data_IF_191182446954
#
_entry.id   IF_191182446954
#
_cell.length_a   1.000
_cell.length_b   1.000
_cell.length_c   1.000
_cell.angle_alpha   90.00
_cell.angle_beta   90.00
_cell.angle_gamma   90.00
#
_symmetry.space_group_name_H-M   'P 1'
#
loop_
_entity.id
_entity.type
_entity.pdbx_description
1 polymer ?
#
# COMPACT_ATOMS: atom_id res chain seq x y z
N UNK A 1 4.53 -21.30 -10.81
CA UNK A 1 3.72 -21.10 -9.69
C UNK A 1 3.23 -21.61 -8.33
N UNK A 2 4.44 -22.27 -7.63
CA UNK A 2 4.23 -22.85 -6.35
C UNK A 2 2.79 -22.71 -5.64
N UNK A 3 2.82 -21.46 -5.15
CA UNK A 3 1.36 -20.65 -4.45
C UNK A 3 0.31 -21.38 -5.43
N UNK A 4 0.10 -21.27 -6.52
CA UNK A 4 -1.50 -21.42 -7.72
C UNK A 4 -1.31 -23.23 -7.42
N UNK A 5 -0.31 -23.83 -7.63
CA UNK A 5 -0.53 -25.32 -7.26
C UNK A 5 -0.67 -25.35 -5.30
N UNK A 6 -0.45 -24.93 -4.83
CA UNK A 6 -1.25 -25.80 -3.34
C UNK A 6 -2.08 -24.83 -3.04
N UNK A 7 -2.85 -23.44 -3.44
CA UNK A 7 -4.12 -23.21 -3.36
C UNK A 7 -5.34 -24.03 -3.92
N UNK A 8 -4.38 -24.51 -5.25
CA UNK A 8 -6.26 -25.43 -6.12
C UNK A 8 -6.28 -26.73 -4.98
N UNK A 9 -5.65 -27.11 -3.71
CA UNK A 9 -6.24 -28.52 -2.96
C UNK A 9 -7.15 -27.52 -1.73
N UNK A 10 -7.08 -26.35 -2.42
CA UNK A 10 -8.51 -25.60 -0.95
C UNK A 10 -9.57 -24.94 -2.17
N UNK A 11 -10.96 -25.82 -2.12
CA UNK A 11 -11.95 -25.46 -3.27
C UNK A 11 -11.93 -24.02 -3.29
N UNK A 12 -12.44 -23.01 -4.25
CA UNK A 12 -12.95 -21.63 -3.82
C UNK A 12 -11.85 -20.91 -3.91
N UNK A 13 -10.47 -20.88 -3.46
CA UNK A 13 -9.54 -19.98 -3.46
C UNK A 13 -8.28 -20.06 -4.91
N UNK A 14 -8.22 -18.69 -4.99
CA UNK A 14 -8.36 -18.36 -6.26
C UNK A 14 -6.64 -17.46 -6.46
N UNK A 15 -5.79 -18.09 -7.25
CA UNK A 15 -4.51 -17.15 -6.97
C UNK A 15 -4.20 -16.02 -7.95
N UNK A 16 -4.20 -14.96 -8.09
CA UNK A 16 -3.70 -13.53 -8.93
C UNK A 16 -2.75 -12.77 -8.57
N UNK A 17 -1.54 -12.80 -10.07
CA UNK A 17 -0.34 -12.38 -10.25
C UNK A 17 -0.25 -11.20 -10.48
N UNK A 18 -0.58 -10.34 -9.83
CA UNK A 18 -0.06 -8.76 -10.30
C UNK A 18 1.54 -8.38 -10.56
N UNK A 19 1.98 -7.44 -11.36
CA UNK A 19 3.22 -7.32 -11.52
C UNK A 19 4.35 -7.23 -9.41
N UNK A 20 3.73 -6.49 -8.84
CA UNK A 20 4.54 -6.30 -7.73
C UNK A 20 3.70 -7.51 -6.44
N UNK A 21 2.79 -7.90 -6.80
CA UNK A 21 1.97 -8.65 -5.64
C UNK A 21 1.54 -9.74 -6.01
N UNK A 22 1.04 -10.77 -5.44
CA UNK A 22 0.44 -11.89 -5.44
C UNK A 22 -0.67 -12.66 -4.60
N UNK A 23 -1.98 -12.27 -4.95
CA UNK A 23 -2.92 -12.14 -4.10
C UNK A 23 -3.70 -13.72 -4.33
N UNK A 24 -3.84 -14.03 -2.77
CA UNK A 24 -4.81 -15.64 -2.88
C UNK A 24 -6.26 -14.91 -2.29
N UNK A 25 -7.07 -15.00 -3.12
CA UNK A 25 -8.10 -14.91 -2.98
C UNK A 25 -9.35 -15.69 -1.93
N UNK A 26 -9.70 -15.78 -1.28
CA UNK A 26 -10.09 -16.79 0.04
C UNK A 26 -12.17 -16.83 -0.31
N UNK A 27 -12.59 -15.49 -0.82
CA UNK A 27 -14.00 -15.41 -0.41
C UNK A 27 -15.02 -16.43 -0.85
N UNK A 28 -14.68 -17.31 -1.75
CA UNK A 28 -15.42 -18.33 -1.78
C UNK A 28 -14.93 -19.84 -1.47
N UNK A 29 -13.93 -19.70 -0.30
CA UNK A 29 -12.97 -21.02 0.54
C UNK A 29 -14.37 -21.31 1.60
N UNK A 30 -14.63 -22.44 2.19
CA UNK A 30 -15.46 -22.55 3.40
C UNK A 30 -14.55 -22.18 4.36
N UNK A 31 -15.24 -21.48 5.56
CA UNK A 31 -14.94 -20.68 6.19
C UNK A 31 -13.89 -21.59 7.35
N UNK A 32 -14.26 -23.30 7.32
CA UNK A 32 -14.04 -24.38 8.09
C UNK A 32 -11.96 -24.41 7.53
N UNK A 33 -11.68 -24.02 6.21
CA UNK A 33 -10.42 -24.37 5.34
C UNK A 33 -9.89 -22.94 5.33
N UNK A 34 -9.95 -21.84 6.20
CA UNK A 34 -9.09 -20.33 5.80
C UNK A 34 -7.94 -20.59 6.90
N UNK A 35 -8.06 -21.04 7.62
CA UNK A 35 -6.94 -21.36 8.48
C UNK A 35 -5.88 -22.40 8.29
N UNK A 36 -6.53 -23.71 7.07
CA UNK A 36 -5.42 -23.93 6.34
C UNK A 36 -4.86 -23.55 4.92
N UNK A 37 -6.09 -22.87 4.37
CA UNK A 37 -5.13 -22.52 3.40
C UNK A 37 -3.90 -21.44 4.07
N UNK A 38 -4.56 -20.42 4.87
CA UNK A 38 -3.34 -19.46 5.06
C UNK A 38 -1.98 -20.29 5.67
N UNK A 39 -2.09 -21.68 6.07
CA UNK A 39 -1.20 -22.73 6.63
C UNK A 39 0.00 -23.09 5.03
N UNK A 40 -0.57 -23.21 4.32
CA UNK A 40 -0.63 -23.50 3.25
C UNK A 40 0.39 -22.35 2.29
N UNK A 41 -0.72 -21.08 2.81
CA UNK A 41 0.59 -20.17 1.90
C UNK A 41 1.49 -19.84 2.97
N UNK A 42 1.54 -19.45 4.22
CA UNK A 42 2.12 -19.63 5.11
C UNK A 42 3.79 -20.17 4.69
N UNK A 43 3.37 -21.75 4.29
CA UNK A 43 4.15 -22.79 4.28
C UNK A 43 5.25 -22.38 3.03
N UNK A 44 4.55 -22.08 2.30
CA UNK A 44 5.55 -21.55 0.55
C UNK A 44 6.48 -20.32 1.21
N UNK A 45 6.13 -19.18 1.93
CA UNK A 45 6.74 -18.20 2.16
C UNK A 45 7.98 -18.39 3.39
N UNK A 46 7.93 -19.53 3.94
CA UNK A 46 9.05 -19.65 4.81
C UNK A 46 9.84 -19.87 4.36
N UNK A 47 10.16 -20.40 2.63
CA UNK A 47 11.47 -20.20 1.50
C UNK A 47 11.96 -18.78 0.81
N UNK A 48 10.70 -18.13 1.38
CA UNK A 48 11.04 -16.89 0.65
C UNK A 48 11.25 -15.45 1.84
N UNK A 49 11.89 -15.43 2.71
CA UNK A 49 11.98 -14.83 3.72
C UNK A 49 11.77 -12.87 3.18
N UNK A 50 12.13 -12.75 1.96
CA UNK A 50 12.31 -11.23 2.08
C UNK A 50 10.62 -11.00 1.07
N UNK A 51 9.77 -11.73 1.82
CA UNK A 51 8.15 -11.79 1.44
C UNK A 51 7.76 -11.51 2.53
N UNK A 52 6.12 -10.56 2.56
CA UNK A 52 5.98 -10.32 3.82
C UNK A 52 4.10 -10.80 3.36
N UNK A 53 3.30 -11.40 4.52
CA UNK A 53 1.87 -11.48 4.12
C UNK A 53 1.27 -10.22 4.70
N UNK A 54 0.22 -9.51 3.82
CA UNK A 54 -0.58 -8.92 4.59
C UNK A 54 -1.75 -9.17 4.24
N UNK A 55 -2.62 -9.09 4.90
CA UNK A 55 -4.70 -9.25 4.88
C UNK A 55 -5.54 -8.33 4.75
N UNK A 56 -6.46 -8.54 3.68
CA UNK A 56 -7.20 -7.75 3.23
C UNK A 56 -8.39 -8.47 3.32
N UNK A 57 -9.73 -7.84 2.78
CA UNK A 57 -11.20 -8.39 2.72
C UNK A 57 -11.22 -9.24 1.81
N UNK A 58 -10.73 -10.65 2.57
CA UNK A 58 -11.36 -12.34 2.15
C UNK A 58 -9.92 -12.42 1.32
N UNK A 59 -8.91 -11.60 1.54
CA UNK A 59 -7.54 -12.09 0.64
C UNK A 59 -6.27 -11.86 0.79
N UNK A 60 -5.06 -13.11 0.97
CA UNK A 60 -4.02 -12.61 1.59
C UNK A 60 -3.12 -11.94 0.39
N UNK A 61 -2.33 -11.13 0.92
CA UNK A 61 -1.94 -10.27 -0.18
C UNK A 61 -0.28 -10.46 0.40
N UNK A 62 0.72 -10.66 -0.95
CA UNK A 62 1.99 -11.27 -1.15
C UNK A 62 2.64 -10.22 -1.45
N UNK A 63 3.70 -9.32 -0.62
CA UNK A 63 4.25 -8.50 -1.29
C UNK A 63 5.81 -8.63 -0.88
N UNK A 64 6.75 -8.04 -1.84
CA UNK A 64 8.26 -8.00 -1.41
C UNK A 64 8.06 -6.99 0.33
N UNK A 65 8.44 -7.74 1.05
CA UNK A 65 9.17 -7.80 2.54
C UNK A 65 9.56 -5.89 2.47
N UNK A 66 9.71 -5.07 1.66
CA UNK A 66 10.27 -3.47 1.12
C UNK A 66 9.18 -2.48 2.01
N UNK A 67 10.32 -1.63 3.09
CA UNK A 67 9.59 -0.56 3.82
C UNK A 67 9.60 0.66 2.96
N UNK A 68 8.56 0.60 1.96
CA UNK A 68 7.84 1.29 0.87
C UNK A 68 6.92 2.04 1.36
N UNK A 69 6.93 3.42 1.30
CA UNK A 69 5.36 3.83 1.46
C UNK A 69 5.27 5.61 0.96
N UNK A 70 4.35 6.21 1.19
CA UNK A 70 4.11 7.22 -0.10
C UNK A 70 4.71 8.20 0.15
N UNK A 71 5.50 8.53 1.39
CA UNK A 71 6.46 9.58 1.28
C UNK A 71 8.02 9.26 0.53
N UNK A 72 8.30 7.75 1.07
CA UNK A 72 9.27 6.86 0.13
C UNK A 72 9.50 7.25 -1.58
N UNK A 73 8.16 6.75 -2.07
CA UNK A 73 7.48 6.90 -3.94
C UNK A 73 7.79 8.60 -4.25
N UNK A 74 7.07 9.61 -3.15
CA UNK A 74 7.41 11.14 -3.15
C UNK A 74 9.21 11.34 -3.51
N UNK A 75 9.96 11.09 -2.06
CA UNK A 75 11.24 11.28 -2.17
C UNK A 75 11.70 10.72 -3.62
N UNK A 76 11.23 9.65 -4.09
CA UNK A 76 12.38 8.86 -5.14
C UNK A 76 11.81 9.51 -6.44
N UNK A 77 10.54 10.29 -6.89
CA UNK A 77 9.56 11.01 -7.63
C UNK A 77 10.69 12.21 -7.78
N UNK A 78 11.15 13.14 -6.76
CA UNK A 78 11.54 14.12 -6.52
C UNK A 78 13.06 13.70 -7.24
N UNK A 79 13.48 12.85 -6.84
CA UNK A 79 14.96 12.72 -6.63
C UNK A 79 15.38 11.90 -8.37
N UNK A 80 14.44 11.18 -8.92
CA UNK A 80 14.24 10.55 -10.18
C UNK A 80 14.15 11.92 -11.59
N UNK A 81 13.50 13.12 -11.19
CA UNK A 81 13.04 14.28 -11.68
C UNK A 81 13.99 15.38 -11.74
N UNK A 82 15.25 14.74 -10.19
CA UNK A 82 16.45 16.11 -10.51
C UNK A 82 15.59 17.24 -9.46
N UNK A 83 14.62 16.87 -9.57
CA UNK A 83 13.79 18.35 -8.22
C UNK A 83 14.48 18.08 -6.09
N UNK A 84 15.14 17.25 -6.23
CA UNK A 84 15.41 17.05 -4.73
C UNK A 84 16.51 18.33 -3.98
N UNK A 85 16.69 19.02 -4.61
CA UNK A 85 17.09 20.47 -4.09
C UNK A 85 16.81 21.20 -5.04
N UNK A 86 15.96 21.47 -5.58
CA UNK A 86 15.44 22.64 -6.69
C UNK A 86 14.48 23.12 -6.18
N UNK A 87 14.86 24.70 -6.10
CA UNK A 87 14.19 25.47 -5.48
C UNK A 87 12.85 25.94 -6.04
N UNK A 88 13.16 25.94 -7.46
CA UNK A 88 11.94 26.23 -8.45
C UNK A 88 10.67 25.47 -8.98
N UNK A 89 10.79 24.01 -8.06
CA UNK A 89 10.06 23.30 -7.96
C UNK A 89 9.06 23.02 -6.47
N UNK A 90 7.78 23.71 -5.96
CA UNK A 90 7.21 23.36 -5.53
C UNK A 90 6.14 22.27 -5.01
N UNK A 91 6.41 20.76 -4.64
CA UNK A 91 5.73 19.87 -4.97
C UNK A 91 4.59 20.37 -3.91
N UNK A 92 3.73 19.35 -4.39
CA UNK A 92 2.25 19.90 -3.73
C UNK A 92 1.82 17.95 -3.49
N UNK A 93 1.11 17.55 -2.66
CA UNK A 93 0.58 16.40 -2.42
C UNK A 93 -1.04 16.52 -1.91
N UNK A 94 -1.78 15.71 -2.61
CA UNK A 94 -3.54 15.69 -1.72
C UNK A 94 -3.61 14.14 -1.85
N UNK A 95 -3.95 13.65 -0.99
CA UNK A 95 -4.28 12.35 -0.18
C UNK A 95 -5.67 12.46 0.73
N UNK A 96 -6.24 11.30 0.55
CA UNK A 96 -7.55 11.26 1.54
C UNK A 96 -7.28 9.87 2.69
N UNK A 97 -6.28 9.19 2.72
CA UNK A 97 -6.26 8.06 3.09
C UNK A 97 -5.20 7.91 4.35
N UNK A 98 -4.92 7.07 5.22
CA UNK A 98 -3.75 7.45 6.40
C UNK A 98 -2.40 7.42 5.86
N UNK A 99 -2.28 6.44 4.89
CA UNK A 99 -1.08 6.13 4.33
C UNK A 99 -0.20 7.16 3.69
N UNK A 100 -1.48 8.66 3.13
CA UNK A 100 -1.20 9.87 2.67
C UNK A 100 0.31 10.58 3.68
N UNK A 101 -0.40 10.08 4.88
CA UNK A 101 0.49 11.21 6.14
C UNK A 101 2.09 10.89 5.80
N UNK A 102 2.13 9.33 5.54
CA UNK A 102 3.71 9.42 4.87
C UNK A 102 4.57 10.57 4.40
N UNK A 103 3.08 10.50 3.38
CA UNK A 103 4.46 12.20 2.37
C UNK A 103 4.03 13.04 3.14
N UNK A 104 2.94 13.68 3.36
CA UNK A 104 2.83 15.30 4.22
C UNK A 104 3.96 14.98 5.46
N UNK A 105 4.55 14.35 6.14
CA UNK A 105 5.72 14.41 7.33
C UNK A 105 6.39 14.44 6.13
N UNK A 106 6.69 14.06 4.73
CA UNK A 106 8.10 14.30 4.20
C UNK A 106 8.15 15.72 3.87
N UNK A 107 6.93 15.95 2.78
CA UNK A 107 6.87 17.49 2.73
C UNK A 107 7.34 18.89 3.68
N UNK A 108 6.25 18.32 4.98
CA UNK A 108 6.36 18.80 6.48
C UNK A 108 7.93 19.20 6.62
N UNK A 109 8.80 17.92 6.63
CA UNK A 109 10.02 17.93 7.18
C UNK A 109 11.06 18.93 6.23
N UNK A 110 11.00 18.02 5.24
CA UNK A 110 11.72 19.19 3.92
C UNK A 110 11.14 20.52 4.04
N UNK A 111 9.97 21.11 4.85
CA UNK A 111 10.25 22.68 4.54
C UNK A 111 9.70 23.70 2.99
N UNK A 112 9.75 22.18 2.28
CA UNK A 112 9.44 23.55 0.58
C UNK A 112 8.55 22.36 -0.08
N UNK A 113 7.40 22.40 0.35
CA UNK A 113 6.38 21.71 -0.48
C UNK A 113 4.54 21.74 0.41
N UNK A 114 4.00 21.28 -0.13
CA UNK A 114 2.27 20.94 0.62
C UNK A 114 1.90 19.76 0.57
N UNK A 115 1.19 19.33 1.67
CA UNK A 115 0.80 18.68 1.81
C UNK A 115 -0.75 18.95 1.91
N UNK A 116 -1.88 18.11 1.48
CA UNK A 116 -3.09 18.84 1.21
C UNK A 116 -4.18 17.21 1.80
N UNK A 117 -4.79 17.45 2.84
CA UNK A 117 -5.65 16.14 3.38
C UNK A 117 -7.12 16.12 2.41
N UNK A 118 -8.25 15.69 1.96
CA UNK A 118 -9.12 15.21 1.91
C UNK A 118 -9.81 14.95 2.56
N UNK A 119 -10.65 15.00 3.30
CA UNK A 119 -11.67 14.26 4.33
C UNK A 119 -13.20 15.00 4.70
N UNK A 120 -14.01 14.46 4.71
CA UNK A 120 -15.29 14.86 5.68
C UNK A 120 -15.06 15.18 7.25
N UNK A 121 -14.13 14.15 7.64
CA UNK A 121 -13.77 14.48 8.99
C UNK A 121 -12.28 15.08 9.60
N UNK A 122 -12.07 16.11 10.57
CA UNK A 122 -11.13 16.36 10.48
C UNK A 122 -10.15 15.41 11.75
N UNK A 123 -9.36 15.26 11.30
CA UNK A 123 -8.24 14.46 11.91
C UNK A 123 -6.87 14.79 11.86
N UNK A 124 -5.93 14.33 13.42
CA UNK A 124 -4.43 14.56 13.25
C UNK A 124 -3.66 14.24 12.02
N UNK A 125 -3.75 14.96 11.69
CA UNK A 125 -2.84 15.26 9.98
C UNK A 125 -0.88 15.87 10.14
N UNK A 126 -0.43 15.32 9.75
CA UNK A 126 0.67 16.19 9.09
C UNK A 126 0.81 16.91 7.72
N UNK A 127 -0.23 16.88 7.38
CA UNK A 127 -0.84 18.10 5.74
C UNK A 127 -0.80 19.39 6.84
N UNK A 128 -0.54 20.54 5.60
CA UNK A 128 -1.04 21.85 6.21
C UNK A 128 -1.79 22.33 5.29
N UNK A 129 -2.84 21.70 4.99
CA UNK A 129 -4.29 22.26 4.78
C UNK A 129 -5.17 21.22 4.79
N UNK A 130 -6.40 21.62 4.22
CA UNK A 130 -7.33 20.56 4.29
C UNK A 130 -8.59 20.92 3.31
N UNK A 131 -9.02 19.86 2.54
CA UNK A 131 -9.99 19.87 1.59
C UNK A 131 -11.31 18.86 2.81
N UNK A 132 -13.01 19.54 2.50
CA UNK A 132 -13.54 18.61 2.77
C UNK A 132 -14.18 17.22 1.81
N UNK A 133 -13.80 17.73 0.51
CA UNK A 133 -14.20 16.46 -0.18
C UNK A 133 -13.65 16.54 -2.04
N UNK A 134 -13.83 15.70 -2.80
CA UNK A 134 -12.30 15.36 -3.68
C UNK A 134 -13.14 16.56 -4.65
N UNK A 135 -14.41 17.18 -4.55
CA UNK A 135 -14.87 18.14 -5.40
C UNK A 135 -14.24 19.34 -5.63
N UNK A 136 -13.56 19.91 -4.16
CA UNK A 136 -13.18 20.74 -4.00
C UNK A 136 -11.57 21.06 -4.61
N UNK A 137 -11.21 19.95 -5.29
CA UNK A 137 -9.99 19.68 -6.08
C UNK A 137 -9.85 20.43 -7.04
N UNK A 138 -11.37 20.58 -7.80
CA UNK A 138 -11.71 20.41 -9.33
C UNK A 138 -11.04 21.82 -9.77
#
# INVERSE_FOLDING_TARGET
MILSKKAKSTPGAKVENNKFCVSVHFRRVNENNWMELASHVKSVLDKYPKLRVTTGKKVLEIRPDIQWDKGKALEFLLGSLGYTNCEDVFPIYIGDDRSDEDAFKVLRKRGQGLGILVSEIQRDTAASYYLHDPSEVS
#
